data_IF_495288702919
#
_entry.id   IF_495288702919
#
_cell.length_a   1.000
_cell.length_b   1.000
_cell.length_c   1.000
_cell.angle_alpha   90.00
_cell.angle_beta   90.00
_cell.angle_gamma   90.00
#
_symmetry.space_group_name_H-M   'P 1'
#
loop_
_entity.id
_entity.type
_entity.pdbx_description
1 polymer ?
#
# COMPACT_ATOMS: atom_id res chain seq x y z
N UNK A 1 -13.48 -19.93 21.93
CA UNK A 1 -13.49 -18.55 21.36
C UNK A 1 -13.76 -17.72 22.30
N UNK A 2 -15.80 -17.57 23.11
CA UNK A 2 -16.29 -16.98 23.78
C UNK A 2 -15.90 -16.69 25.61
N UNK A 3 -15.25 -18.23 25.77
CA UNK A 3 -14.46 -18.11 27.24
C UNK A 3 -13.51 -17.73 27.31
N UNK A 4 -12.74 -17.54 26.08
CA UNK A 4 -11.26 -16.76 26.05
C UNK A 4 -11.24 -15.45 25.85
N UNK A 5 -12.55 -14.68 25.45
CA UNK A 5 -13.18 -13.31 25.64
C UNK A 5 -13.05 -12.84 26.97
N UNK A 6 -13.70 -14.06 27.66
CA UNK A 6 -14.32 -13.29 29.35
C UNK A 6 -13.10 -13.08 30.03
N UNK A 7 -12.20 -13.95 30.07
CA UNK A 7 -10.78 -14.11 30.67
C UNK A 7 -9.84 -12.96 30.76
N UNK A 8 -10.07 -12.16 29.47
CA UNK A 8 -9.21 -11.14 29.35
C UNK A 8 -9.74 -9.71 29.09
N UNK A 9 -10.99 -9.58 29.05
CA UNK A 9 -11.62 -8.22 29.89
C UNK A 9 -13.21 -8.53 30.35
N UNK A 10 -13.59 -8.40 31.13
CA UNK A 10 -14.92 -8.50 32.02
C UNK A 10 -16.35 -7.66 31.15
N UNK A 11 -15.30 -5.95 31.11
CA UNK A 11 -16.21 -5.29 29.48
C UNK A 11 -16.91 -5.87 28.74
N UNK A 12 -15.89 -6.34 28.13
CA UNK A 12 -16.15 -6.99 26.71
C UNK A 12 -16.90 -8.38 26.76
N UNK A 13 -16.88 -8.91 28.13
CA UNK A 13 -17.74 -10.09 28.09
C UNK A 13 -19.35 -9.95 28.35
N UNK A 14 -19.50 -8.50 29.01
CA UNK A 14 -20.42 -7.80 29.19
C UNK A 14 -21.61 -7.84 27.53
N UNK A 15 -20.74 -6.96 27.19
CA UNK A 15 -20.73 -6.32 25.70
C UNK A 15 -21.16 -7.72 25.03
N UNK A 16 -20.52 -8.81 25.01
CA UNK A 16 -20.75 -10.13 24.04
C UNK A 16 -22.43 -10.69 24.09
N UNK A 17 -22.53 -10.42 25.49
CA UNK A 17 -23.89 -11.23 26.41
C UNK A 17 -24.98 -10.36 25.97
N UNK A 18 -24.57 -9.00 25.76
CA UNK A 18 -26.18 -7.82 25.54
C UNK A 18 -26.09 -7.66 24.11
N UNK A 19 -25.34 -7.85 23.58
CA UNK A 19 -25.63 -7.39 22.04
C UNK A 19 -24.36 -8.36 21.33
N UNK A 20 -24.08 -9.37 20.83
CA UNK A 20 -23.61 -10.73 20.49
C UNK A 20 -22.59 -9.62 19.13
N UNK A 21 -23.94 -9.64 18.10
CA UNK A 21 -23.78 -9.12 16.57
C UNK A 21 -23.06 -7.69 16.60
N UNK A 22 -23.22 -6.74 17.44
CA UNK A 22 -22.36 -5.66 17.69
C UNK A 22 -21.22 -5.91 18.23
N UNK A 23 -21.25 -6.91 19.12
CA UNK A 23 -19.51 -6.89 19.40
C UNK A 23 -18.83 -8.21 18.37
N UNK A 24 -19.40 -8.70 17.84
CA UNK A 24 -18.77 -9.34 16.19
C UNK A 24 -18.81 -8.52 15.37
N UNK A 25 -19.36 -7.19 14.62
CA UNK A 25 -19.41 -6.60 13.74
C UNK A 25 -17.94 -5.30 14.32
N UNK A 26 -18.05 -4.80 15.27
CA UNK A 26 -16.67 -4.08 15.95
C UNK A 26 -15.12 -4.92 15.53
N UNK A 27 -15.31 -6.36 16.15
CA UNK A 27 -14.10 -6.52 15.88
C UNK A 27 -13.92 -6.92 14.85
N UNK A 28 -14.82 -7.32 13.64
CA UNK A 28 -14.51 -7.44 12.21
C UNK A 28 -13.50 -6.07 11.84
N UNK A 29 -14.63 -5.17 12.03
CA UNK A 29 -14.63 -4.07 11.55
C UNK A 29 -13.07 -3.17 12.06
N UNK A 30 -12.50 -3.66 13.21
CA UNK A 30 -11.26 -3.38 13.46
C UNK A 30 -9.98 -3.94 13.25
N UNK A 31 -9.77 -5.40 12.81
CA UNK A 31 -9.14 -6.42 11.85
C UNK A 31 -8.90 -6.30 10.86
N UNK A 32 -10.42 -6.32 10.25
CA UNK A 32 -10.23 -6.61 9.00
C UNK A 32 -9.87 -5.29 7.82
N UNK A 33 -8.99 -5.14 7.24
CA UNK A 33 -8.46 -4.00 6.82
C UNK A 33 -8.13 -4.91 5.13
N UNK A 34 -8.78 -4.12 3.96
CA UNK A 34 -8.94 -4.84 3.09
C UNK A 34 -8.21 -3.59 2.06
N UNK A 35 -7.06 -3.99 0.86
CA UNK A 35 -6.58 -2.63 0.10
C UNK A 35 -7.00 -3.74 -0.95
N UNK A 36 -7.58 -2.44 -2.11
CA UNK A 36 -7.68 -2.90 -3.45
C UNK A 36 -6.60 -2.05 -4.65
N UNK A 37 -6.29 -2.88 -5.10
CA UNK A 37 -5.23 -2.40 -6.14
C UNK A 37 -5.90 -2.64 -7.84
N UNK A 38 -6.21 -1.57 -8.31
CA UNK A 38 -6.71 -1.08 -9.51
C UNK A 38 -6.38 0.03 -10.37
N UNK A 39 -5.71 -0.59 -11.80
CA UNK A 39 -4.98 0.48 -12.23
C UNK A 39 -6.01 1.53 -12.68
N UNK A 40 -4.79 3.09 -12.51
CA UNK A 40 -5.68 4.06 -12.83
C UNK A 40 -6.50 4.72 -13.80
N UNK A 41 -6.77 4.58 -14.80
CA UNK A 41 -7.44 4.32 -15.82
C UNK A 41 -7.95 3.15 -16.24
N UNK A 42 -8.41 2.08 -15.65
CA UNK A 42 -9.37 0.81 -15.60
C UNK A 42 -10.67 1.33 -16.01
N UNK A 43 -11.53 1.12 -16.80
CA UNK A 43 -12.74 1.31 -16.55
C UNK A 43 -13.97 0.51 -15.56
N UNK A 44 -12.95 -0.66 -15.07
CA UNK A 44 -13.49 -0.93 -13.85
C UNK A 44 -13.79 -0.31 -12.85
N UNK A 45 -12.24 0.49 -12.30
CA UNK A 45 -13.23 1.74 -11.47
C UNK A 45 -14.34 2.48 -11.74
N UNK A 46 -14.57 2.87 -12.32
CA UNK A 46 -15.29 3.61 -12.90
C UNK A 46 -17.22 2.79 -12.52
N UNK A 47 -16.85 1.17 -13.18
CA UNK A 47 -18.02 0.50 -12.69
C UNK A 47 -18.12 0.21 -11.63
N UNK A 48 -16.98 -0.09 -10.91
CA UNK A 48 -17.40 -0.57 -9.11
C UNK A 48 -17.69 0.75 -8.29
N UNK A 49 -17.43 2.06 -8.75
CA UNK A 49 -17.60 3.03 -8.00
C UNK A 49 -19.41 3.37 -8.24
N UNK A 50 -19.99 3.02 -9.79
CA UNK A 50 -21.14 3.29 -9.81
C UNK A 50 -22.71 1.83 -9.51
N UNK A 51 -21.86 0.63 -8.91
CA UNK A 51 -22.12 -0.44 -8.44
C UNK A 51 -22.20 -1.12 -7.37
N UNK A 52 -21.08 -0.24 -6.60
CA UNK A 52 -20.33 -0.40 -5.41
C UNK A 52 -20.50 1.10 -4.30
N UNK A 53 -21.20 1.77 -4.46
CA UNK A 53 -20.55 3.27 -4.19
C UNK A 53 -20.29 3.54 -2.41
N UNK A 54 -20.37 2.34 -1.77
CA UNK A 54 -19.70 2.13 -0.20
C UNK A 54 -18.24 2.03 -0.65
N UNK A 55 -17.68 1.57 -1.94
CA UNK A 55 -16.48 1.25 -1.85
C UNK A 55 -15.47 2.52 -2.09
N UNK A 56 -15.93 3.78 -2.79
CA UNK A 56 -14.95 5.01 -2.30
C UNK A 56 -15.58 5.54 -1.06
N UNK A 57 -17.00 5.44 -0.52
CA UNK A 57 -17.34 6.50 0.32
C UNK A 57 -16.49 5.98 1.54
N UNK A 58 -16.18 4.82 1.95
CA UNK A 58 -15.76 4.27 3.28
C UNK A 58 -14.40 3.48 3.01
N UNK A 59 -13.60 3.47 1.84
CA UNK A 59 -12.39 3.37 1.95
C UNK A 59 -11.19 4.73 1.40
N UNK A 60 -10.11 5.01 1.97
CA UNK A 60 -9.00 5.54 1.49
C UNK A 60 -8.48 5.10 -0.04
N UNK A 61 -8.59 6.39 -0.47
CA UNK A 61 -7.98 6.75 -2.03
C UNK A 61 -6.44 6.74 -1.75
N UNK A 62 -5.43 5.98 -2.32
CA UNK A 62 -4.42 6.18 -2.39
C UNK A 62 -3.88 6.39 -4.28
N UNK A 63 -3.04 7.63 -4.84
CA UNK A 63 -2.69 7.74 -5.63
C UNK A 63 -1.24 7.32 -5.87
N UNK A 64 -0.74 6.03 -6.78
CA UNK A 64 0.28 5.84 -6.69
C UNK A 64 0.90 6.77 -7.84
N UNK A 65 2.28 7.63 -7.80
CA UNK A 65 2.06 8.50 -8.71
C UNK A 65 3.68 7.86 -9.16
N UNK A 66 4.04 8.13 -10.12
CA UNK A 66 5.69 7.35 -10.80
C UNK A 66 6.41 8.15 -9.95
N UNK A 67 7.69 7.58 -10.47
CA UNK A 67 8.61 7.66 -9.42
C UNK A 67 9.63 8.66 -9.65
N UNK A 68 9.87 9.51 -9.20
CA UNK A 68 10.49 11.20 -9.79
C UNK A 68 11.79 10.57 -9.84
N UNK A 69 12.68 11.56 -10.36
CA UNK A 69 13.93 10.96 -10.79
C UNK A 69 15.19 10.94 -9.77
N UNK A 70 14.92 11.73 -8.64
CA UNK A 70 15.48 11.75 -7.09
C UNK A 70 15.21 10.42 -6.56
N UNK A 71 14.33 9.98 -7.17
CA UNK A 71 13.70 8.53 -6.20
C UNK A 71 14.79 7.24 -6.81
N UNK A 72 14.17 7.80 -8.31
CA UNK A 72 15.22 6.40 -8.91
C UNK A 72 16.51 6.93 -8.94
N UNK A 73 16.82 8.03 -8.85
CA UNK A 73 18.89 8.12 -8.48
C UNK A 73 18.94 7.48 -7.24
N UNK A 74 18.10 7.48 -6.08
CA UNK A 74 18.65 7.03 -5.08
C UNK A 74 18.09 5.81 -4.90
N UNK A 75 16.97 5.18 -5.45
CA UNK A 75 17.13 3.79 -5.61
C UNK A 75 18.21 2.98 -6.70
N UNK A 76 19.00 3.77 -7.62
CA UNK A 76 19.90 2.67 -8.45
C UNK A 76 21.59 3.20 -7.22
N UNK A 77 21.57 3.87 -6.71
CA UNK A 77 22.45 4.59 -5.63
C UNK A 77 22.74 3.26 -4.49
N UNK A 78 21.18 2.96 -3.77
CA UNK A 78 21.19 1.93 -2.70
C UNK A 78 21.34 0.99 -3.67
N UNK A 79 20.84 0.30 -4.98
CA UNK A 79 21.27 -1.30 -5.37
C UNK A 79 22.63 -1.38 -6.12
N UNK A 80 23.54 -0.04 -6.72
CA UNK A 80 24.59 -0.52 -6.78
C UNK A 80 25.45 -0.59 -5.70
N UNK A 81 25.27 0.17 -4.52
CA UNK A 81 25.78 -0.11 -3.19
C UNK A 81 25.97 -1.26 -2.59
N UNK A 82 24.64 -1.97 -2.66
CA UNK A 82 24.45 -3.37 -2.16
C UNK A 82 25.25 -4.66 -3.30
N UNK A 83 25.40 -4.59 -4.01
CA UNK A 83 25.76 -5.22 -4.88
C UNK A 83 27.50 -5.13 -5.63
N UNK A 84 27.54 -3.72 -5.74
CA UNK A 84 29.14 -3.77 -6.16
C UNK A 84 30.19 -2.73 -5.18
N UNK A 85 30.67 -3.21 -4.39
CA UNK A 85 31.57 -2.16 -3.09
C UNK A 85 32.52 -1.78 -3.58
N UNK A 86 33.05 -2.74 -4.49
CA UNK A 86 34.36 -1.41 -4.95
C UNK A 86 34.68 -0.46 -6.61
N UNK A 87 33.21 -0.41 -6.34
CA UNK A 87 33.33 1.09 -7.53
C UNK A 87 34.09 2.28 -6.80
N UNK A 88 34.16 3.43 -7.96
CA UNK A 88 34.58 4.45 -7.32
C UNK A 88 33.59 5.38 -7.52
N UNK A 89 33.42 6.70 -6.46
CA UNK A 89 32.38 6.94 -6.21
C UNK A 89 31.95 7.80 -7.31
N UNK A 90 32.70 8.63 -8.30
CA UNK A 90 32.51 9.07 -9.33
C UNK A 90 32.04 8.39 -10.67
N UNK A 91 32.29 6.70 -10.33
CA UNK A 91 31.92 5.73 -11.37
C UNK A 91 30.00 5.31 -10.96
N UNK A 92 30.04 5.27 -9.76
CA UNK A 92 29.07 4.99 -8.84
C UNK A 92 28.11 6.06 -9.13
N UNK A 93 28.17 7.35 -8.63
CA UNK A 93 27.38 8.33 -9.25
C UNK A 93 27.31 8.17 -10.90
N UNK A 94 27.95 8.18 -11.64
CA UNK A 94 27.69 7.95 -12.98
C UNK A 94 26.59 7.08 -13.31
N UNK A 95 26.99 5.98 -12.78
CA UNK A 95 25.80 4.79 -12.91
C UNK A 95 24.61 4.63 -12.55
N UNK A 96 24.75 5.37 -11.27
CA UNK A 96 23.35 5.69 -10.52
C UNK A 96 22.60 6.69 -11.13
N UNK A 97 22.67 7.65 -12.33
CA UNK A 97 22.23 8.57 -13.10
C UNK A 97 22.22 8.05 -14.11
N UNK A 98 22.85 7.38 -15.32
CA UNK A 98 22.26 6.94 -16.19
C UNK A 98 21.38 5.46 -16.03
N UNK A 99 21.26 4.79 -14.61
CA UNK A 99 20.12 3.91 -14.71
C UNK A 99 18.74 4.88 -14.15
N UNK A 100 18.63 5.74 -13.36
CA UNK A 100 17.41 6.47 -13.15
C UNK A 100 17.07 7.34 -14.55
N UNK A 101 17.66 7.65 -15.53
CA UNK A 101 17.42 8.61 -16.63
C UNK A 101 16.93 7.20 -17.92
N UNK A 102 17.62 6.52 -17.43
CA UNK A 102 17.21 5.23 -18.50
C UNK A 102 15.67 4.94 -18.12
N UNK A 103 15.23 4.64 -16.82
CA UNK A 103 14.18 4.04 -16.24
C UNK A 103 13.19 5.56 -16.35
N UNK A 104 13.37 6.74 -15.87
CA UNK A 104 12.49 7.94 -16.08
C UNK A 104 12.30 8.30 -17.51
N UNK A 105 13.37 7.58 -18.79
CA UNK A 105 13.24 7.90 -19.86
C UNK A 105 11.47 7.00 -20.52
N UNK A 106 11.82 5.90 -19.97
CA UNK A 106 11.07 4.89 -19.93
C UNK A 106 9.78 4.59 -20.15
N UNK A 107 9.29 5.15 -18.53
CA UNK A 107 8.11 5.32 -17.67
C UNK A 107 7.51 6.72 -18.39
N UNK A 108 8.20 7.31 -19.07
CA UNK A 108 7.70 8.65 -19.67
C UNK A 108 7.23 8.06 -21.23
N UNK A 109 8.01 7.33 -22.06
CA UNK A 109 7.54 7.03 -23.15
C UNK A 109 6.60 6.03 -23.15
N UNK A 110 6.45 5.06 -22.52
CA UNK A 110 5.52 4.54 -21.87
C UNK A 110 4.21 4.74 -21.73
N UNK A 111 3.73 6.17 -21.81
CA UNK A 111 2.42 6.76 -21.71
C UNK A 111 1.52 7.33 -23.24
#
# INVERSE_FOLDING_TARGET
>A
AVLNAYQRDPVLATAVISDPRRFFLTKVRQNLHIAICLPSHSALLGRLSLEYPGLLKHTQVYWIKNWSSTALYTEASYFLSSHDSVLSEDLHQRLSRCFSDIHYFMLNESR
#
